data_IF_493222484782
#
_entry.id   IF_493222484782
#
_cell.length_a   1.000
_cell.length_b   1.000
_cell.length_c   1.000
_cell.angle_alpha   90.00
_cell.angle_beta   90.00
_cell.angle_gamma   90.00
#
_symmetry.space_group_name_H-M   'P 1'
#
loop_
_entity.id
_entity.type
_entity.pdbx_description
1 polymer ?
#
# COMPACT_ATOMS: atom_id res chain seq x y z
N UNK A 1 2.32 -22.36 -14.41
CA UNK A 1 1.63 -21.59 -13.44
C UNK A 1 2.81 -20.50 -13.07
N UNK A 2 2.19 -19.13 -13.51
CA UNK A 2 3.56 -18.04 -13.09
C UNK A 2 3.31 -17.79 -11.24
N UNK A 3 4.92 -17.88 -11.06
CA UNK A 3 5.08 -17.83 -9.37
C UNK A 3 4.38 -16.19 -8.88
N UNK A 4 3.61 -16.12 -8.10
CA UNK A 4 3.12 -14.90 -7.49
C UNK A 4 4.49 -14.31 -7.35
N UNK A 5 5.08 -12.88 -8.13
CA UNK A 5 5.86 -11.99 -7.76
C UNK A 5 5.90 -11.78 -6.21
N UNK A 6 7.04 -11.46 -5.59
CA UNK A 6 6.65 -10.86 -3.99
C UNK A 6 6.33 -9.38 -4.16
N UNK A 7 5.26 -8.99 -3.79
CA UNK A 7 4.84 -7.58 -3.18
C UNK A 7 5.74 -6.55 -3.29
N UNK A 8 6.70 -6.79 -2.69
CA UNK A 8 8.02 -6.17 -2.72
C UNK A 8 8.78 -5.84 -4.19
N UNK A 9 9.15 -7.14 -4.82
CA UNK A 9 9.27 -7.33 -6.24
C UNK A 9 8.32 -6.63 -7.06
N UNK A 10 7.20 -6.19 -7.08
CA UNK A 10 6.51 -5.36 -7.88
C UNK A 10 5.91 -3.97 -7.76
N UNK A 11 6.41 -3.92 -6.24
CA UNK A 11 6.42 -2.46 -5.96
C UNK A 11 7.74 -1.78 -6.47
N UNK A 12 8.89 -2.41 -6.68
CA UNK A 12 10.24 -2.14 -7.09
C UNK A 12 10.40 -2.68 -8.52
N UNK A 13 9.16 -2.72 -9.54
CA UNK A 13 9.14 -2.34 -10.51
C UNK A 13 8.30 -1.45 -11.27
N UNK A 14 7.13 -0.97 -10.12
CA UNK A 14 6.73 -0.38 -10.67
C UNK A 14 7.07 1.29 -11.21
N UNK A 15 6.24 2.46 -12.06
CA UNK A 15 7.35 3.86 -11.82
C UNK A 15 6.75 4.58 -10.40
N UNK A 16 7.25 5.72 -10.31
CA UNK A 16 7.33 6.97 -8.98
C UNK A 16 5.27 7.04 -9.35
N UNK A 17 4.42 7.51 -10.53
CA UNK A 17 3.51 7.71 -10.54
C UNK A 17 2.52 6.65 -10.00
N UNK A 18 2.98 5.27 -10.51
CA UNK A 18 2.15 4.08 -10.12
C UNK A 18 2.40 3.90 -8.79
N UNK A 19 3.55 4.10 -7.92
CA UNK A 19 4.36 4.34 -6.30
C UNK A 19 2.67 5.03 -5.87
N UNK A 20 2.99 6.11 -6.42
CA UNK A 20 1.35 7.09 -6.00
C UNK A 20 0.17 6.86 -5.62
N UNK A 21 0.19 6.12 -7.08
CA UNK A 21 -1.50 5.58 -7.17
C UNK A 21 -1.36 4.31 -6.15
N UNK A 22 -0.69 3.49 -6.17
CA UNK A 22 -0.91 2.89 -5.61
C UNK A 22 -0.97 3.01 -3.93
N UNK A 23 -0.20 3.85 -3.26
CA UNK A 23 -0.39 4.51 -1.97
C UNK A 23 -1.86 5.03 -1.70
N UNK A 24 -2.23 5.89 -2.69
CA UNK A 24 -3.42 6.64 -2.75
C UNK A 24 -4.63 5.97 -2.97
N UNK A 25 -4.70 4.60 -3.25
CA UNK A 25 -5.69 3.18 -3.65
C UNK A 25 -5.76 2.74 -2.05
N UNK A 26 -4.48 2.66 -0.87
CA UNK A 26 -4.68 1.72 -0.09
C UNK A 26 -4.96 2.81 0.95
N UNK A 27 -4.83 4.49 0.76
CA UNK A 27 -5.52 5.22 1.83
C UNK A 27 -7.24 5.28 1.60
N UNK A 28 -7.08 5.59 0.46
CA UNK A 28 -8.36 5.27 0.21
C UNK A 28 -9.67 3.91 0.89
N UNK A 29 -8.53 2.72 0.70
CA UNK A 29 -9.31 1.51 1.21
C UNK A 29 -9.35 1.47 2.70
N UNK A 30 -8.25 2.30 3.29
CA UNK A 30 -8.01 2.42 4.78
C UNK A 30 -9.25 3.81 5.88
N UNK A 31 -9.24 4.16 4.90
CA UNK A 31 -10.66 5.42 5.26
C UNK A 31 -11.82 4.80 5.43
N UNK A 32 -12.45 4.16 3.62
CA UNK A 32 -13.67 3.57 3.54
C UNK A 32 -13.38 2.21 5.04
N UNK A 33 -12.53 1.42 5.13
CA UNK A 33 -12.65 0.20 6.51
C UNK A 33 -12.89 1.26 7.38
N UNK A 34 -11.93 2.24 7.75
CA UNK A 34 -12.49 3.07 9.29
C UNK A 34 -13.53 3.29 9.28
N UNK A 35 -14.43 4.00 8.01
CA UNK A 35 -15.33 4.67 7.73
C UNK A 35 -16.79 3.19 8.72
N UNK A 36 -16.12 2.12 7.54
CA UNK A 36 -17.15 1.22 8.25
C UNK A 36 -17.58 0.23 9.56
N UNK A 37 -15.96 0.68 9.91
CA UNK A 37 -15.74 0.27 11.65
C UNK A 37 -16.71 1.37 12.37
N UNK A 38 -16.41 2.66 12.36
CA UNK A 38 -17.32 3.70 12.99
C UNK A 38 -19.09 3.50 12.70
N UNK A 39 -19.44 3.83 11.47
CA UNK A 39 -20.48 4.00 10.88
C UNK A 39 -21.64 2.53 10.81
N UNK A 40 -20.78 1.44 10.90
CA UNK A 40 -22.11 0.18 10.36
C UNK A 40 -22.29 -0.80 11.34
N UNK A 41 -21.42 -0.92 12.46
CA UNK A 41 -21.70 -1.99 13.25
C UNK A 41 -21.74 -2.97 12.67
N UNK A 42 -20.95 -3.52 11.73
CA UNK A 42 -20.59 -4.33 10.96
C UNK A 42 -19.38 -5.17 11.63
N UNK A 43 -19.29 -6.67 11.58
CA UNK A 43 -17.84 -7.19 11.63
C UNK A 43 -16.76 -6.50 10.62
N UNK A 44 -15.95 -5.86 10.79
CA UNK A 44 -15.06 -5.27 10.20
C UNK A 44 -13.81 -6.19 10.14
N UNK A 45 -13.09 -6.18 8.98
CA UNK A 45 -11.91 -6.82 8.64
C UNK A 45 -10.47 -7.08 8.79
N UNK A 46 -10.01 -7.35 10.66
CA UNK A 46 -9.28 -6.00 11.65
C UNK A 46 -7.85 -6.39 11.17
N UNK A 47 -7.63 -7.67 10.43
CA UNK A 47 -6.42 -7.53 9.46
C UNK A 47 -6.40 -6.42 7.89
N UNK A 48 -7.39 -6.35 7.78
CA UNK A 48 -7.32 -5.02 6.70
C UNK A 48 -6.50 -4.07 6.64
N UNK A 49 -6.50 -3.77 7.97
CA UNK A 49 -5.91 -2.40 8.66
C UNK A 49 -4.56 -2.60 8.56
N UNK A 50 -3.92 -3.78 9.14
CA UNK A 50 -2.66 -3.81 8.64
C UNK A 50 -2.14 -4.23 7.79
N UNK A 51 -3.10 -5.05 6.91
CA UNK A 51 -2.34 -5.19 5.37
C UNK A 51 -1.78 -3.22 4.75
N UNK A 52 -3.27 -2.81 5.04
CA UNK A 52 -3.15 -1.37 3.95
C UNK A 52 -2.51 -0.84 4.40
N UNK A 53 -1.79 -0.50 5.90
CA UNK A 53 -0.87 -0.07 6.85
C UNK A 53 0.54 -0.56 6.15
N UNK A 54 0.70 -1.68 6.22
CA UNK A 54 2.21 -1.97 5.97
C UNK A 54 2.34 -1.81 4.55
N UNK A 55 1.61 -2.00 3.68
CA UNK A 55 1.63 -1.81 1.84
C UNK A 55 2.02 -0.36 1.52
N UNK A 56 1.16 0.60 2.30
CA UNK A 56 1.73 2.53 2.59
C UNK A 56 3.06 2.11 2.68
N UNK A 57 3.10 1.92 3.92
CA UNK A 57 4.74 1.24 4.47
C UNK A 57 5.85 1.06 3.48
N UNK A 58 5.33 0.30 2.98
CA UNK A 58 6.55 -0.33 2.28
C UNK A 58 6.41 0.37 0.45
N UNK A 59 5.33 0.60 0.09
CA UNK A 59 5.21 1.80 -1.14
C UNK A 59 6.03 2.58 -0.83
N UNK A 60 6.23 3.51 0.28
CA UNK A 60 7.03 4.81 0.83
C UNK A 60 8.35 4.12 1.01
N UNK A 61 8.61 3.41 1.55
CA UNK A 61 10.24 2.94 1.58
C UNK A 61 10.51 3.07 0.51
N UNK A 62 9.89 2.24 -0.78
CA UNK A 62 10.64 2.03 -2.14
C UNK A 62 10.40 3.23 -2.80
N UNK A 63 10.13 4.34 -2.91
CA UNK A 63 9.62 5.49 -3.33
C UNK A 63 10.85 6.20 -2.37
N UNK A 64 11.39 6.58 -1.39
CA UNK A 64 12.37 7.28 -0.73
C UNK A 64 13.73 5.99 -1.66
N UNK A 65 13.68 4.72 -1.18
CA UNK A 65 14.90 4.19 -1.70
C UNK A 65 15.67 4.71 -3.59
N UNK A 66 14.46 4.99 -3.79
CA UNK A 66 14.75 5.85 -5.30
C UNK A 66 15.07 6.92 -5.62
N UNK A 67 14.72 7.78 -4.81
CA UNK A 67 14.99 8.96 -4.23
C UNK A 67 16.34 9.16 -3.72
N UNK A 68 16.55 8.12 -3.21
CA UNK A 68 18.20 8.53 -2.58
C UNK A 68 19.01 7.91 -3.76
N UNK A 69 18.63 6.70 -4.50
CA UNK A 69 20.23 6.21 -5.63
C UNK A 69 19.90 7.70 -6.29
N UNK A 70 19.13 8.33 -6.99
CA UNK A 70 18.87 9.09 -7.75
C UNK A 70 19.70 10.65 -7.12
N UNK A 71 20.18 10.52 -6.00
CA UNK A 71 21.04 11.96 -5.19
C UNK A 71 22.70 11.17 -5.26
N UNK A 72 23.30 9.88 -5.31
CA UNK A 72 24.21 8.98 -5.43
C UNK A 72 24.92 9.18 -7.28
#
# INVERSE_FOLDING_TARGET
MATKKSLLTELREKSVDELETYIHDNKKALFNLRAEALLQNKAVKIHMFSIHKKNIARALTVKQERRERIHD
#
